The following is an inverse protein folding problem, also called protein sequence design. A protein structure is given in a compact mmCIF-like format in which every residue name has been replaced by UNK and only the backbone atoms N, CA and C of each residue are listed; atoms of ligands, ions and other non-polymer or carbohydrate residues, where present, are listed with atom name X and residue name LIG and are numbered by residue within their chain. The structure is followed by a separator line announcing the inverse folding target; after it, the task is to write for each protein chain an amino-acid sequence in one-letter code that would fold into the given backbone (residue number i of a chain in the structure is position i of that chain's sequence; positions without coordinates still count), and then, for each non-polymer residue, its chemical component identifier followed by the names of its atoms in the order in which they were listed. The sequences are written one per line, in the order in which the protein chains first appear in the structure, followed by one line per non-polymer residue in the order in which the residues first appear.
data_IF_673214972446
#
_entry.id   IF_673214972446
#
_cell.length_a   1.000
_cell.length_b   1.000
_cell.length_c   1.000
_cell.angle_alpha   90.00
_cell.angle_beta   90.00
_cell.angle_gamma   90.00
#
_symmetry.space_group_name_H-M   'P 1'
#
loop_
_entity.id
_entity.type
_entity.pdbx_description
1 polymer ?
#
# COMPACT_ATOMS: atom_id res chain seq x y z
N UNK A 1 -18.39 19.11 -6.29
CA UNK A 1 -16.76 19.74 -6.58
C UNK A 1 -16.26 19.45 -4.56
N UNK A 2 -15.12 18.95 -4.70
CA UNK A 2 -14.58 19.01 -3.54
C UNK A 2 -13.20 20.19 -3.77
N UNK A 3 -12.79 20.83 -2.56
CA UNK A 3 -11.96 21.77 -2.89
C UNK A 3 -11.21 21.94 -1.46
N UNK A 4 -10.00 21.48 -2.06
CA UNK A 4 -8.82 21.35 -0.45
C UNK A 4 -8.07 22.70 -0.39
N UNK A 5 -7.60 23.54 0.68
CA UNK A 5 -6.39 24.17 0.91
C UNK A 5 -5.19 23.55 -0.15
N UNK A 6 -3.70 24.18 -0.92
CA UNK A 6 -2.69 23.38 -0.66
C UNK A 6 -2.03 23.08 0.08
N UNK A 7 -2.21 23.90 1.50
CA UNK A 7 -1.25 23.96 2.92
C UNK A 7 -2.30 23.15 3.54
N UNK A 8 -3.42 22.71 3.49
CA UNK A 8 -4.09 21.68 4.44
C UNK A 8 -4.04 20.55 4.19
N UNK A 9 -4.30 20.35 3.04
CA UNK A 9 -4.24 18.75 2.12
C UNK A 9 -2.78 18.42 2.39
N UNK A 10 -1.99 19.13 2.04
CA UNK A 10 -0.27 18.85 1.92
C UNK A 10 0.03 18.25 3.57
N UNK A 11 -0.44 18.98 4.58
CA UNK A 11 0.23 18.86 5.90
C UNK A 11 -0.62 17.82 6.61
N UNK A 12 -2.22 17.52 6.21
CA UNK A 12 -3.05 16.62 5.99
C UNK A 12 -2.50 14.87 5.88
N UNK A 13 -2.26 15.17 4.40
CA UNK A 13 -1.59 14.53 3.84
C UNK A 13 -0.24 13.15 4.14
N UNK A 14 0.35 14.81 4.38
CA UNK A 14 2.12 14.25 5.11
C UNK A 14 2.21 13.74 6.34
N UNK A 15 1.01 14.13 7.50
CA UNK A 15 0.98 13.52 8.57
C UNK A 15 0.13 12.07 8.56
N UNK A 16 -1.32 11.86 7.66
CA UNK A 16 -1.52 10.44 8.00
C UNK A 16 -0.49 9.62 7.50
N UNK A 17 0.39 10.06 6.28
CA UNK A 17 1.07 9.03 5.83
C UNK A 17 2.34 8.57 6.87
N UNK A 18 2.89 9.70 7.54
CA UNK A 18 3.91 9.04 8.42
C UNK A 18 3.58 8.11 9.53
N UNK A 19 2.30 9.21 10.14
CA UNK A 19 2.20 8.64 11.43
C UNK A 19 1.01 7.05 10.86
N UNK A 20 0.51 6.70 10.15
CA UNK A 20 -0.63 5.75 9.68
C UNK A 20 0.34 4.38 9.83
N UNK A 21 1.04 4.44 9.14
CA UNK A 21 2.29 3.74 8.48
C UNK A 21 3.44 3.33 9.53
N UNK A 22 3.97 4.49 10.02
CA UNK A 22 5.08 4.57 11.34
C UNK A 22 6.15 4.30 10.34
N UNK A 23 6.13 5.61 9.73
CA UNK A 23 7.17 5.61 8.43
C UNK A 23 8.52 5.95 8.70
N UNK A 24 9.50 5.15 9.02
CA UNK A 24 11.14 5.77 9.08
C UNK A 24 11.49 5.87 8.41
N UNK A 25 11.97 7.22 7.73
CA UNK A 25 12.79 8.13 6.46
C UNK A 25 14.33 7.54 6.76
N UNK A 26 14.46 7.50 5.77
CA UNK A 26 15.80 6.51 4.89
C UNK A 26 15.98 5.16 5.22
N UNK A 27 15.05 4.29 6.15
CA UNK A 27 15.35 3.00 6.48
C UNK A 27 14.06 2.05 5.38
N UNK A 28 13.05 2.84 5.48
CA UNK A 28 11.60 2.20 5.04
C UNK A 28 11.60 2.32 3.42
N UNK A 29 11.26 0.96 2.65
CA UNK A 29 10.78 1.66 1.51
C UNK A 29 9.39 1.29 1.02
N UNK A 30 8.55 2.29 1.06
CA UNK A 30 7.06 2.14 0.76
C UNK A 30 6.48 2.43 -0.56
N UNK A 31 5.64 1.10 -0.19
CA UNK A 31 4.58 1.10 -2.16
C UNK A 31 3.23 1.28 -2.02
N UNK A 32 2.62 2.23 -2.35
CA UNK A 32 1.16 2.13 -2.47
C UNK A 32 1.01 2.09 -4.19
N UNK A 33 -0.03 0.82 -4.31
CA UNK A 33 -0.46 0.24 -5.89
C UNK A 33 -1.65 1.03 -6.63
N UNK A 34 -1.84 2.02 -5.70
CA UNK A 34 -2.97 3.14 -6.33
C UNK A 34 -2.71 3.88 -7.55
N UNK A 35 -3.52 3.57 -8.45
CA UNK A 35 -3.46 4.63 -9.51
C UNK A 35 -3.22 6.26 -9.41
N UNK A 36 -2.74 6.87 -9.83
CA UNK A 36 -2.88 8.07 -9.54
C UNK A 36 -4.12 8.98 -9.92
N UNK A 37 -4.39 8.11 -11.05
CA UNK A 37 -6.26 9.04 -11.08
C UNK A 37 -7.31 9.01 -10.64
N UNK A 38 -6.84 8.59 -9.32
CA UNK A 38 -7.88 8.55 -7.67
C UNK A 38 -7.01 9.54 -6.72
N UNK A 39 -7.89 9.42 -5.84
CA UNK A 39 -7.60 10.57 -4.67
C UNK A 39 -6.18 9.76 -3.61
N UNK A 40 -6.99 8.33 -3.53
CA UNK A 40 -6.12 7.53 -2.81
C UNK A 40 -4.43 8.05 -3.70
N UNK A 41 -4.30 7.71 -4.62
CA UNK A 41 -3.06 7.62 -6.03
C UNK A 41 -2.43 9.53 -5.26
N UNK A 42 -3.36 10.41 -5.39
CA UNK A 42 -2.90 12.16 -5.28
C UNK A 42 -2.23 11.77 -4.03
N UNK A 43 -3.09 11.44 -2.69
CA UNK A 43 -2.74 11.22 -1.09
C UNK A 43 -1.56 10.07 -0.87
N UNK A 44 -1.42 9.29 -1.57
CA UNK A 44 -0.24 8.23 -0.82
C UNK A 44 0.85 7.46 -2.06
N UNK A 45 0.28 8.29 -3.14
CA UNK A 45 1.54 8.05 -4.25
C UNK A 45 2.67 9.23 -4.62
N UNK A 46 1.51 10.05 -4.51
CA UNK A 46 2.01 11.68 -4.76
C UNK A 46 2.61 12.41 -3.45
N UNK A 47 1.82 13.07 -2.91
CA UNK A 47 1.64 14.16 -1.74
C UNK A 47 2.21 13.61 -0.46
N UNK A 48 1.66 12.50 0.45
CA UNK A 48 2.62 12.17 1.26
C UNK A 48 3.63 11.93 1.61
N UNK A 49 3.60 10.51 0.35
CA UNK A 49 5.36 10.03 0.40
C UNK A 49 6.57 11.26 0.01
N UNK A 50 6.51 11.76 -1.00
CA UNK A 50 7.62 12.98 -0.98
C UNK A 50 7.47 14.31 0.01
N UNK A 51 6.37 14.53 0.41
CA UNK A 51 6.45 15.33 1.52
C UNK A 51 7.37 14.90 2.84
N UNK A 52 7.11 13.63 2.71
CA UNK A 52 7.92 12.60 3.69
C UNK A 52 9.07 12.30 3.38
N UNK A 53 9.88 12.05 2.38
CA UNK A 53 11.24 12.04 2.06
C UNK A 53 11.00 10.69 1.85
N UNK A 54 10.17 9.80 1.47
CA UNK A 54 9.80 8.70 1.60
C UNK A 54 10.97 8.06 0.31
N UNK A 55 11.53 6.92 0.91
CA UNK A 55 11.98 5.91 -0.56
C UNK A 55 10.98 5.08 -1.06
N UNK A 56 10.29 5.10 -2.01
CA UNK A 56 9.39 4.83 -2.82
C UNK A 56 9.37 4.07 -4.38
N UNK A 57 8.32 3.22 -4.04
CA UNK A 57 8.09 2.20 -5.34
C UNK A 57 6.86 2.95 -6.14
N UNK A 58 7.26 3.06 -7.51
CA UNK A 58 6.17 3.59 -8.22
C UNK A 58 5.79 2.71 -9.55
N UNK A 59 5.32 2.11 -9.79
CA UNK A 59 5.13 1.21 -10.85
C UNK A 59 3.91 1.40 -11.33
N UNK A 60 4.11 1.57 -12.83
CA UNK A 60 3.46 1.06 -13.88
C UNK A 60 3.20 0.06 -14.79
N UNK A 61 2.03 -0.54 -14.36
CA UNK A 61 1.04 -2.24 -14.89
C UNK A 61 -0.04 -2.59 -13.76
N UNK A 62 -0.20 -3.27 -14.42
CA UNK A 62 -1.51 -4.03 -12.95
C UNK A 62 -1.17 -5.36 -12.55
N UNK A 63 -1.44 -6.04 -11.31
CA UNK A 63 -1.17 -7.14 -10.94
C UNK A 63 -1.04 -8.06 -11.59
N UNK A 64 -1.36 -8.67 -12.59
CA UNK A 64 -1.19 -9.44 -14.38
C UNK A 64 -0.27 -9.33 -14.69
N UNK A 65 0.41 -8.18 -14.46
CA UNK A 65 1.34 -7.78 -16.17
C UNK A 65 2.70 -7.53 -15.13
N UNK A 66 3.29 -8.00 -16.15
CA UNK A 66 3.38 -9.13 -17.07
C UNK A 66 2.71 -10.80 -16.79
N UNK A 67 3.03 -10.90 -15.50
CA UNK A 67 2.20 -11.88 -14.56
C UNK A 67 1.89 -12.09 -13.36
N UNK A 68 1.54 -12.30 -12.64
CA UNK A 68 0.58 -12.55 -11.33
C UNK A 68 1.76 -12.56 -10.15
N UNK A 69 3.26 -12.97 -10.55
CA UNK A 69 4.44 -13.26 -9.65
C UNK A 69 4.80 -11.03 -9.78
N UNK A 70 4.61 -10.71 -10.48
CA UNK A 70 5.28 -9.58 -11.03
C UNK A 70 5.65 -8.41 -9.43
N UNK A 71 4.80 -8.52 -8.92
CA UNK A 71 4.10 -7.27 -7.42
C UNK A 71 5.49 -8.08 -6.35
N UNK A 72 5.43 -9.34 -6.30
CA UNK A 72 6.21 -10.22 -5.61
C UNK A 72 7.87 -9.85 -5.56
N UNK A 73 7.79 -10.17 -7.20
CA UNK A 73 9.18 -9.94 -7.59
C UNK A 73 10.23 -8.36 -7.13
N UNK A 74 9.05 -7.52 -7.08
CA UNK A 74 9.40 -6.18 -6.78
C UNK A 74 9.68 -5.80 -5.40
N UNK A 75 8.21 -6.77 -4.17
CA UNK A 75 8.72 -6.70 -3.21
C UNK A 75 9.86 -7.11 -2.99
N UNK A 76 10.47 -8.58 -3.24
CA UNK A 76 11.69 -8.43 -2.89
C UNK A 76 12.95 -8.02 -2.91
N UNK A 77 13.17 -7.52 -4.39
CA UNK A 77 13.80 -6.88 -5.08
C UNK A 77 14.43 -5.57 -4.57
N UNK A 78 13.40 -4.75 -3.86
CA UNK A 78 13.62 -3.51 -3.54
C UNK A 78 13.37 -3.22 -2.01
N UNK A 79 13.25 -4.80 -1.35
CA UNK A 79 12.99 -4.87 -0.28
C UNK A 79 11.51 -4.08 0.18
N UNK A 80 10.60 -3.79 -0.24
CA UNK A 80 9.63 -3.42 0.24
C UNK A 80 9.17 -3.39 1.65
N UNK A 81 9.04 -2.39 2.80
CA UNK A 81 8.42 -2.19 4.06
C UNK A 81 7.37 -2.08 4.90
N UNK A 82 6.79 -1.51 3.49
CA UNK A 82 5.41 -0.59 3.54
C UNK A 82 5.05 -1.20 2.37
N UNK A 83 3.72 -2.10 2.48
CA UNK A 83 2.98 -2.22 1.43
C UNK A 83 1.48 -2.23 1.98
N UNK A 84 0.98 -1.06 0.53
CA UNK A 84 -0.21 -0.62 0.94
C UNK A 84 -1.43 -0.87 -0.43
N UNK A 85 -2.12 -1.02 -0.44
CA UNK A 85 -3.31 -1.82 -1.46
C UNK A 85 -4.37 -1.92 -1.57
N UNK A 86 -5.38 -2.52 -2.42
CA UNK A 86 -6.81 -2.41 -2.03
C UNK A 86 -7.18 -4.10 -2.01
N UNK A 87 -8.34 -4.33 -1.07
CA UNK A 87 -8.78 -5.28 -1.04
C UNK A 87 -9.27 -6.19 -1.95
N UNK A 88 -9.67 -5.52 -3.33
CA UNK A 88 -10.06 -6.39 -4.45
C UNK A 88 -8.61 -6.63 -5.41
N UNK A 89 -7.44 -6.24 -5.06
CA UNK A 89 -6.22 -7.05 -5.73
C UNK A 89 -6.20 -7.83 -4.24
N UNK A 90 -5.96 -7.98 -3.23
CA UNK A 90 -5.42 -9.14 -2.49
C UNK A 90 -6.75 -9.74 -2.87
N UNK A 91 -8.18 -10.17 -2.61
CA UNK A 91 -9.21 -10.74 -3.21
C UNK A 91 -8.31 -11.75 -4.13
N UNK A 92 -7.56 -10.76 -5.19
CA UNK A 92 -7.24 -11.71 -6.97
C UNK A 92 -6.16 -12.62 -6.55
N UNK A 93 -4.96 -12.11 -5.87
CA UNK A 93 -4.39 -13.35 -5.19
C UNK A 93 -4.36 -14.08 -4.28
N UNK A 94 -5.35 -14.13 -4.12
CA UNK A 94 -5.97 -15.02 -2.95
C UNK A 94 -7.09 -16.09 -3.74
N UNK A 95 -7.42 -15.82 -4.73
CA UNK A 95 -7.99 -16.70 -5.52
C UNK A 95 -6.81 -17.70 -6.34
N UNK A 96 -6.18 -16.93 -6.80
CA UNK A 96 -5.15 -17.50 -7.13
C UNK A 96 -4.20 -18.76 -6.17
N UNK A 97 -4.52 -18.41 -4.88
CA UNK A 97 -3.51 -19.47 -4.02
C UNK A 97 -2.57 -19.13 -3.63
N UNK A 98 -1.89 -19.48 -2.40
CA UNK A 98 -0.28 -19.53 -1.73
C UNK A 98 0.43 -19.84 -2.77
N UNK A 99 0.89 -20.17 -3.80
CA UNK A 99 1.83 -20.44 -4.64
C UNK A 99 2.14 -19.37 -5.11
N UNK A 100 1.31 -18.39 -5.22
CA UNK A 100 1.90 -16.86 -6.42
C UNK A 100 2.50 -16.51 -5.66
N UNK A 101 2.72 -16.79 -4.25
CA UNK A 101 3.28 -15.65 -3.12
C UNK A 101 4.57 -15.98 -2.53
N UNK A 102 4.31 -17.93 -2.23
CA UNK A 102 5.55 -18.81 -1.43
C UNK A 102 6.67 -19.04 -2.21
N UNK A 103 7.07 -18.49 -3.91
CA UNK A 103 8.36 -18.47 -3.97
C UNK A 103 9.58 -16.84 -3.87
N UNK A 104 8.51 -16.30 -2.97
CA UNK A 104 9.06 -14.43 -3.10
C UNK A 104 9.59 -14.42 -1.34
N UNK A 105 10.46 -13.91 -1.21
CA UNK A 105 11.19 -13.63 0.26
C UNK A 105 10.31 -12.03 0.21
N UNK A 106 9.04 -12.29 1.10
CA UNK A 106 8.53 -10.85 1.92
C UNK A 106 8.45 -10.32 2.91
N UNK A 107 9.92 -10.95 3.65
CA UNK A 107 10.44 -10.92 5.19
C UNK A 107 10.45 -9.29 5.28
N UNK A 108 11.01 -8.04 4.26
CA UNK A 108 11.22 -6.97 4.38
C UNK A 108 9.46 -6.16 4.57
N UNK A 109 8.25 -7.00 4.75
CA UNK A 109 7.56 -6.46 5.10
C UNK A 109 6.85 -6.36 6.46
N UNK A 110 7.22 -4.79 6.73
CA UNK A 110 6.81 -5.00 8.18
C UNK A 110 5.33 -4.39 8.87
N UNK A 111 5.15 -3.48 7.56
CA UNK A 111 3.28 -3.24 7.45
C UNK A 111 3.01 -3.41 6.45
N UNK A 112 1.35 -3.92 6.37
CA UNK A 112 0.15 -4.16 5.48
C UNK A 112 -0.74 -2.91 5.79
N UNK A 113 -1.14 -2.83 4.60
CA UNK A 113 -2.23 -1.48 4.56
C UNK A 113 -3.27 -1.84 3.43
N UNK A 114 -4.85 -1.72 3.74
CA UNK A 114 -5.65 -1.91 2.76
C UNK A 114 -6.38 -0.43 2.94
N UNK A 115 -6.40 -0.06 1.64
CA UNK A 115 -7.89 0.76 1.72
C UNK A 115 -8.79 0.88 -0.37
N UNK A 116 -9.72 2.06 -0.45
CA UNK A 116 -10.95 2.30 -0.87
C UNK A 116 -11.83 1.44 -0.96
N UNK A 117 -11.95 0.02 -0.18
CA UNK A 117 -13.47 -0.56 0.35
C UNK A 117 -13.23 -1.26 1.66
N UNK A 118 -14.24 -1.88 2.28
CA UNK A 118 -13.92 -2.45 3.18
C UNK A 118 -13.29 -3.99 2.91
N UNK A 119 -12.28 -4.55 4.34
CA UNK A 119 -11.81 -5.46 3.47
C UNK A 119 -12.66 -6.83 4.34
N UNK A 120 -12.91 -7.42 4.11
CA UNK A 120 -13.55 -8.94 4.48
C UNK A 120 -12.67 -9.62 5.37
N UNK A 121 -12.73 -10.28 6.20
CA UNK A 121 -11.98 -11.01 7.23
C UNK A 121 -11.65 -12.45 6.74
N UNK A 122 -11.82 -12.68 5.45
CA UNK A 122 -10.98 -14.09 4.63
C UNK A 122 -9.77 -13.64 4.60
N UNK A 123 -9.92 -12.44 3.42
CA UNK A 123 -9.06 -11.61 2.99
C UNK A 123 -8.03 -11.12 3.91
N UNK A 124 -8.58 -10.15 5.04
CA UNK A 124 -7.59 -9.88 5.75
C UNK A 124 -6.66 -11.05 6.06
N UNK A 125 -7.28 -12.13 6.58
CA UNK A 125 -6.47 -13.05 7.59
C UNK A 125 -5.48 -13.93 6.31
N UNK A 126 -5.76 -13.92 5.06
CA UNK A 126 -4.82 -14.28 3.81
C UNK A 126 -3.70 -13.45 3.90
N UNK A 127 -4.26 -11.75 3.87
CA UNK A 127 -2.83 -10.71 3.88
C UNK A 127 -1.85 -11.10 4.54
N UNK A 128 -2.48 -10.76 6.04
CA UNK A 128 -1.71 -10.96 7.04
C UNK A 128 -0.49 -12.51 7.10
N UNK A 129 -1.06 -13.54 6.49
CA UNK A 129 -0.73 -14.71 6.95
C UNK A 129 0.04 -14.47 5.40
N UNK A 130 0.11 -14.88 4.50
CA UNK A 130 0.53 -15.22 2.88
C UNK A 130 1.53 -13.89 2.45
N UNK A 131 0.98 -12.58 3.49
CA UNK A 131 1.81 -11.57 2.62
C UNK A 131 2.54 -11.12 3.84
N UNK A 132 2.17 -10.92 5.39
CA UNK A 132 2.82 -10.23 6.47
C UNK A 132 3.17 -11.36 7.47
N UNK A 133 3.64 -12.72 6.59
CA UNK A 133 4.16 -13.93 7.44
C UNK A 133 3.71 -13.72 8.77
N UNK A 134 2.20 -13.58 9.31
CA UNK A 134 1.40 -13.17 10.20
C UNK A 134 2.00 -12.40 11.53
N UNK A 135 3.35 -11.25 11.29
CA UNK A 135 4.19 -10.35 12.57
C UNK A 135 3.45 -8.89 11.85
N UNK A 136 3.55 -8.87 10.60
CA UNK A 136 3.25 -7.21 10.10
C UNK A 136 1.73 -7.23 10.77
N UNK A 137 1.53 -5.97 11.36
CA UNK A 137 0.20 -5.68 11.56
C UNK A 137 -0.04 -4.99 10.23
N UNK A 138 -1.15 -5.21 10.14
CA UNK A 138 -2.75 -4.41 8.98
C UNK A 138 -3.11 -3.14 9.88
N UNK A 139 -3.02 -1.90 8.71
CA UNK A 139 -3.44 -0.95 9.00
C UNK A 139 -4.69 -0.54 7.59
N UNK A 140 -6.10 -1.26 8.53
CA UNK A 140 -7.20 -0.65 7.52
C UNK A 140 -8.05 0.54 7.18
N UNK A 141 -7.49 1.34 6.32
CA UNK A 141 -7.60 2.79 6.26
C UNK A 141 -9.02 3.08 5.86
N UNK A 142 -9.87 3.97 6.34
CA UNK A 142 -11.32 4.35 6.21
C UNK A 142 -11.32 5.76 5.88
N UNK A 143 -11.10 6.89 4.38
CA UNK A 143 -11.27 7.99 4.68
C UNK A 143 -12.24 8.46 2.98
N UNK A 144 -12.36 9.43 3.11
CA UNK A 144 -12.97 9.96 1.73
C UNK A 144 -12.39 11.27 0.92
N UNK A 145 -12.76 11.18 -0.04
CA UNK A 145 -12.19 12.92 -0.82
C UNK A 145 -12.52 14.20 -0.01
N UNK A 146 -13.46 14.10 0.58
CA UNK A 146 -13.63 15.20 1.44
C UNK A 146 -12.90 15.66 2.29
N UNK A 147 -12.17 14.78 2.98
CA UNK A 147 -11.31 14.73 4.40
C UNK A 147 -9.70 15.00 3.58
N UNK A 148 -9.47 14.32 2.39
CA UNK A 148 -7.67 14.31 1.90
C UNK A 148 -6.82 13.25 2.21
N UNK A 149 -7.45 12.35 2.70
CA UNK A 149 -7.09 11.53 3.74
C UNK A 149 -6.69 11.09 5.00
#
# INVERSE_FOLDING_TARGET
MILHTTGGYLNQTSFTHKNVFDLHEGQDVYWCTADVGWITGHTYVVYGPLANGATQVIYEGTPDTPDWGRWWDIVQKYHVSIFYTAPTAIRSFMKLGDSVVSHYDLSSIRVLGSVGEPINPAAWLWYRKAIGSEQAPSVDTWWQSEHGG
#
